data_IF_836851342996
#
_entry.id   IF_836851342996
#
_cell.length_a   1.000
_cell.length_b   1.000
_cell.length_c   1.000
_cell.angle_alpha   90.00
_cell.angle_beta   90.00
_cell.angle_gamma   90.00
#
_symmetry.space_group_name_H-M   'P 1'
#
loop_
_entity.id
_entity.type
_entity.pdbx_description
1 polymer ?
#
# COMPACT_ATOMS: atom_id res chain seq x y z
N UNK A 1 -6.81 -23.96 -0.92
CA UNK A 1 -5.99 -23.04 -0.98
C UNK A 1 -5.93 -21.89 0.26
N UNK A 2 -4.95 -21.08 0.01
CA UNK A 2 -5.13 -20.55 1.49
C UNK A 2 -5.63 -19.00 0.66
N UNK A 3 -6.74 -18.64 1.51
CA UNK A 3 -7.16 -17.36 1.87
C UNK A 3 -6.27 -16.38 2.13
N UNK A 4 -6.50 -14.78 1.99
CA UNK A 4 -5.97 -13.52 2.34
C UNK A 4 -6.09 -13.64 3.37
N UNK A 5 -7.29 -13.51 4.14
CA UNK A 5 -7.67 -13.95 5.15
C UNK A 5 -7.24 -15.13 6.47
N UNK A 6 -6.73 -16.14 5.98
CA UNK A 6 -5.95 -17.48 5.93
C UNK A 6 -4.56 -17.16 6.13
N UNK A 7 -3.98 -15.96 5.49
CA UNK A 7 -2.75 -15.96 5.56
C UNK A 7 -2.66 -15.45 6.49
N UNK A 8 -3.07 -13.92 6.39
CA UNK A 8 -3.26 -13.24 7.70
C UNK A 8 -3.19 -13.90 9.02
N UNK A 9 -4.01 -14.75 9.35
CA UNK A 9 -4.13 -15.37 10.68
C UNK A 9 -3.01 -16.40 10.92
N UNK A 10 -2.81 -16.76 9.67
CA UNK A 10 -1.60 -18.28 9.59
C UNK A 10 -0.74 -18.11 10.33
N UNK A 11 -0.09 -17.22 10.66
CA UNK A 11 1.16 -16.80 11.59
C UNK A 11 2.38 -16.54 10.02
N UNK A 12 1.93 -16.47 9.18
CA UNK A 12 3.32 -16.35 8.16
C UNK A 12 4.24 -15.32 9.35
N UNK A 13 5.69 -16.46 9.12
CA UNK A 13 6.52 -15.93 9.96
C UNK A 13 7.49 -14.10 9.95
N UNK A 14 7.68 -13.94 11.25
CA UNK A 14 7.47 -13.12 12.23
C UNK A 14 6.64 -12.68 12.46
N UNK A 15 6.12 -11.72 11.50
CA UNK A 15 5.06 -10.65 11.69
C UNK A 15 3.67 -10.46 11.97
N UNK A 16 2.93 -10.09 12.93
CA UNK A 16 1.67 -9.98 12.82
C UNK A 16 0.48 -9.15 12.33
N UNK A 17 -0.54 -9.39 11.97
CA UNK A 17 -1.52 -8.57 10.83
C UNK A 17 -2.69 -8.29 11.56
N UNK A 18 -3.03 -8.54 13.13
CA UNK A 18 -4.06 -8.73 13.73
C UNK A 18 -4.79 -7.37 13.38
N UNK A 19 -4.43 -6.12 13.40
CA UNK A 19 -5.09 -4.73 13.09
C UNK A 19 -5.37 -4.75 11.81
N UNK A 20 -4.39 -4.91 10.69
CA UNK A 20 -5.14 -4.87 9.24
C UNK A 20 -6.59 -6.22 9.53
N UNK A 21 -6.25 -7.21 9.45
CA UNK A 21 -7.30 -8.12 9.65
C UNK A 21 -8.99 -7.58 10.41
N UNK A 22 -8.58 -6.61 11.35
CA UNK A 22 -9.72 -6.04 12.15
C UNK A 22 -10.52 -5.09 11.54
N UNK A 23 -9.47 -4.27 10.49
CA UNK A 23 -9.98 -3.15 9.80
C UNK A 23 -10.53 -3.30 7.96
N UNK A 24 -9.77 -4.59 7.87
CA UNK A 24 -10.90 -5.37 6.91
C UNK A 24 -12.18 -5.56 7.25
N UNK A 25 -12.17 -6.23 8.16
CA UNK A 25 -13.47 -6.52 8.69
C UNK A 25 -14.48 -5.86 9.14
N UNK A 26 -13.66 -4.63 9.64
CA UNK A 26 -14.73 -3.36 9.90
C UNK A 26 -15.05 -2.76 8.84
N UNK A 27 -14.36 -2.51 8.12
CA UNK A 27 -14.52 -2.10 6.91
C UNK A 27 -15.63 -2.78 5.87
N UNK A 28 -15.84 -4.11 5.17
CA UNK A 28 -16.43 -5.00 4.97
C UNK A 28 -15.51 -5.03 3.36
N UNK A 29 -14.55 -5.17 3.48
CA UNK A 29 -13.56 -5.24 2.53
C UNK A 29 -13.14 -6.82 2.38
N UNK A 30 -13.20 -7.83 3.23
CA UNK A 30 -13.26 -9.21 3.18
C UNK A 30 -14.42 -9.88 2.36
N UNK A 31 -14.98 -9.47 2.56
CA UNK A 31 -16.36 -10.16 1.57
C UNK A 31 -16.43 -9.50 -0.51
N UNK A 32 -15.74 -8.50 -0.32
CA UNK A 32 -15.13 -7.91 -2.00
C UNK A 32 -14.02 -8.38 -2.42
N UNK A 33 -12.97 -8.19 -1.47
CA UNK A 33 -11.57 -9.63 -1.74
C UNK A 33 -12.20 -10.73 -2.52
N UNK A 34 -13.02 -11.44 -1.69
CA UNK A 34 -13.36 -12.86 -1.95
C UNK A 34 -14.45 -12.82 -3.35
N UNK A 35 -15.49 -12.10 -3.50
CA UNK A 35 -15.77 -11.37 -4.61
C UNK A 35 -14.96 -11.39 -5.87
N UNK A 36 -13.66 -10.78 -5.43
CA UNK A 36 -13.08 -10.64 -6.36
C UNK A 36 -12.49 -11.69 -6.98
N UNK A 37 -12.61 -12.28 -8.44
CA UNK A 37 -12.29 -13.76 -9.09
C UNK A 37 -10.81 -13.39 -9.62
N UNK A 38 -10.70 -11.96 -9.69
CA UNK A 38 -9.53 -11.21 -10.85
C UNK A 38 -8.15 -11.32 -9.52
N UNK A 39 -7.01 -11.64 -9.87
CA UNK A 39 -5.84 -11.77 -8.73
C UNK A 39 -5.32 -10.56 -8.92
N UNK A 40 -5.15 -10.03 -7.53
CA UNK A 40 -4.69 -8.70 -6.71
C UNK A 40 -3.20 -8.71 -6.30
N UNK A 41 -2.79 -7.65 -5.71
CA UNK A 41 -1.89 -7.77 -4.69
C UNK A 41 -1.82 -6.59 -3.87
N UNK A 42 -2.25 -6.98 -2.46
CA UNK A 42 -2.50 -6.27 -1.48
C UNK A 42 -0.64 -5.88 -0.54
N UNK A 43 -0.54 -4.85 -0.40
CA UNK A 43 0.36 -4.73 0.25
C UNK A 43 0.16 -4.31 1.90
N UNK A 44 0.48 -5.31 2.43
CA UNK A 44 -0.20 -5.73 4.00
C UNK A 44 1.02 -4.94 4.97
N UNK A 45 0.88 -4.24 5.28
CA UNK A 45 1.83 -3.37 6.65
C UNK A 45 1.47 -4.52 8.05
N UNK A 46 2.73 -4.72 8.46
CA UNK A 46 2.84 -5.43 9.92
C UNK A 46 2.41 -4.26 10.88
N UNK A 47 1.98 -5.42 12.32
CA UNK A 47 1.24 -3.93 13.57
C UNK A 47 2.34 -3.41 13.80
N UNK A 48 3.66 -3.58 13.53
CA UNK A 48 4.64 -3.00 14.32
C UNK A 48 4.81 -1.60 13.13
N UNK A 49 4.41 -1.62 11.93
CA UNK A 49 4.62 -0.69 10.87
C UNK A 49 3.17 0.35 11.44
N UNK A 50 1.93 0.08 12.04
CA UNK A 50 1.47 0.67 12.93
C UNK A 50 1.76 1.54 14.19
N UNK A 51 2.89 0.53 14.83
CA UNK A 51 3.14 0.92 16.17
C UNK A 51 4.41 2.04 15.58
N UNK A 52 4.73 2.10 14.79
CA UNK A 52 6.06 3.04 13.93
C UNK A 52 5.68 4.51 13.80
N UNK A 53 3.71 4.39 13.96
CA UNK A 53 3.31 5.59 13.38
C UNK A 53 3.24 6.40 14.84
N UNK A 54 4.60 6.85 15.10
CA UNK A 54 4.78 7.51 16.48
C UNK A 54 3.52 8.50 17.23
N UNK A 55 2.87 8.15 18.56
CA UNK A 55 2.34 9.03 19.43
C UNK A 55 0.78 8.77 18.96
N UNK A 56 0.52 7.70 18.07
CA UNK A 56 -1.10 8.23 17.87
C UNK A 56 -1.92 6.49 17.87
N UNK A 57 -2.65 6.48 18.60
CA UNK A 57 -3.53 4.93 18.76
C UNK A 57 -4.19 4.85 17.37
N UNK A 58 -4.08 3.47 16.34
CA UNK A 58 -4.48 2.42 15.64
C UNK A 58 -5.92 2.92 15.58
N UNK A 59 -6.47 3.28 17.12
CA UNK A 59 -8.36 3.34 17.26
C UNK A 59 -8.53 4.87 16.05
N UNK A 60 -7.78 5.65 16.44
CA UNK A 60 -8.60 6.78 15.18
C UNK A 60 -8.85 6.12 14.20
N UNK A 61 -7.76 4.96 13.21
CA UNK A 61 -8.61 4.73 11.89
C UNK A 61 -10.12 3.97 12.53
N UNK A 62 -10.39 3.55 13.10
CA UNK A 62 -11.51 3.37 13.29
C UNK A 62 -12.59 3.85 13.65
N UNK A 63 -12.22 5.40 13.84
CA UNK A 63 -13.47 6.97 13.82
C UNK A 63 -13.93 7.24 12.58
N UNK A 64 -12.93 6.97 11.61
CA UNK A 64 -13.42 7.44 10.21
C UNK A 64 -13.38 6.02 9.08
N UNK A 65 -14.46 5.32 9.27
CA UNK A 65 -14.92 4.04 7.94
C UNK A 65 -14.51 4.89 6.71
N UNK A 66 -14.92 5.93 6.33
CA UNK A 66 -14.83 6.25 4.60
C UNK A 66 -13.39 6.63 4.60
N UNK A 67 -12.76 7.24 5.39
CA UNK A 67 -11.07 7.20 5.19
C UNK A 67 -10.29 6.36 5.33
N UNK A 68 -10.81 5.22 6.63
CA UNK A 68 -10.37 3.82 6.54
C UNK A 68 -10.60 3.44 5.28
N UNK A 69 -11.55 3.42 4.65
CA UNK A 69 -12.10 2.36 3.59
C UNK A 69 -10.87 2.63 2.49
N UNK A 70 -10.88 4.22 2.48
CA UNK A 70 -9.52 4.99 1.25
C UNK A 70 -8.50 4.15 1.32
N UNK A 71 -7.98 4.04 2.89
CA UNK A 71 -6.57 3.63 2.86
C UNK A 71 -6.29 2.43 2.48
N UNK A 72 -7.32 1.53 2.63
CA UNK A 72 -7.47 -0.17 2.30
C UNK A 72 -7.28 -0.22 1.35
N UNK A 73 -8.09 0.95 0.19
CA UNK A 73 -8.27 0.76 -1.09
C UNK A 73 -6.60 0.88 -2.06
N UNK A 74 -6.10 1.86 -1.54
CA UNK A 74 -4.68 2.55 -1.54
C UNK A 74 -3.21 0.84 -1.51
N UNK A 75 -3.58 0.39 -0.55
CA UNK A 75 -2.92 -1.01 -0.51
C UNK A 75 -3.20 -2.12 -0.84
N UNK A 76 -4.64 -1.71 -1.90
CA UNK A 76 -5.23 -3.02 -2.70
C UNK A 76 -4.90 -2.53 -3.95
N UNK A 77 -3.60 -3.37 -4.96
CA UNK A 77 -3.70 -3.27 -6.47
C UNK A 77 -4.30 -4.41 -7.25
N UNK A 78 -5.48 -4.23 -7.88
CA UNK A 78 -6.42 -4.98 -8.93
C UNK A 78 -5.29 -6.05 -9.76
N UNK A 79 -3.89 -5.40 -9.79
CA UNK A 79 -2.93 -6.14 -10.59
C UNK A 79 -2.32 -7.00 -9.92
N UNK A 80 -1.71 -8.47 -10.67
CA UNK A 80 -0.75 -9.06 -10.20
C UNK A 80 0.50 -8.70 -10.38
N UNK A 81 1.17 -8.36 -9.35
CA UNK A 81 2.79 -7.85 -9.77
C UNK A 81 3.28 -8.34 -8.55
N UNK A 82 4.67 -10.03 -9.35
CA UNK A 82 5.67 -10.22 -8.57
C UNK A 82 6.90 -9.39 -8.70
N UNK A 83 7.64 -9.72 -8.03
CA UNK A 83 8.91 -9.31 -7.96
C UNK A 83 9.47 -9.60 -9.25
N UNK A 84 9.57 -10.59 -10.07
CA UNK A 84 10.14 -11.05 -10.98
C UNK A 84 9.77 -10.40 -12.05
N UNK A 85 8.11 -10.01 -12.05
CA UNK A 85 7.41 -8.77 -13.00
C UNK A 85 7.79 -7.45 -12.99
N UNK A 86 8.08 -6.84 -11.82
CA UNK A 86 8.22 -5.64 -11.56
C UNK A 86 9.37 -5.24 -12.22
N UNK A 87 10.57 -6.62 -12.10
CA UNK A 87 11.92 -6.28 -12.57
C UNK A 87 11.84 -6.19 -14.26
N UNK A 88 11.25 -7.18 -14.57
CA UNK A 88 10.98 -7.42 -16.00
C UNK A 88 10.05 -5.83 -16.55
N UNK A 89 9.42 -5.18 -15.87
CA UNK A 89 8.79 -4.03 -16.00
C UNK A 89 10.15 -2.55 -16.20
N UNK A 90 10.58 -2.70 -15.39
CA UNK A 90 12.05 -2.20 -15.14
C UNK A 90 13.04 -2.16 -16.26
N UNK A 91 13.37 -3.37 -16.77
CA UNK A 91 14.27 -3.87 -17.95
C UNK A 91 13.51 -3.45 -18.91
N UNK A 92 11.60 -4.07 -19.35
CA UNK A 92 11.61 -3.53 -20.55
C UNK A 92 11.18 -2.10 -20.96
N UNK A 93 11.17 -1.20 -19.56
CA UNK A 93 10.68 0.40 -19.35
C UNK A 93 12.60 1.37 -20.26
N UNK A 94 13.09 0.22 -20.23
CA UNK A 94 14.69 0.93 -21.24
C UNK A 94 14.81 0.67 -22.77
N UNK A 95 13.91 -0.44 -22.92
CA UNK A 95 13.29 -1.35 -24.48
C UNK A 95 13.13 -0.96 -25.03
N UNK A 96 11.80 -0.74 -24.33
CA UNK A 96 10.10 -0.32 -24.90
C UNK A 96 9.63 0.79 -24.99
N UNK A 97 10.18 1.98 -25.05
CA UNK A 97 9.56 3.42 -24.67
C UNK A 97 9.56 3.55 -26.77
N UNK A 98 7.99 3.82 -26.46
CA UNK A 98 6.88 4.31 -28.06
C UNK A 98 7.08 5.61 -27.84
N UNK A 99 8.09 5.97 -28.81
CA UNK A 99 8.21 7.47 -29.18
C UNK A 99 6.75 7.93 -29.34
N UNK A 100 6.24 8.61 -27.67
CA UNK A 100 4.99 9.90 -28.24
C UNK A 100 5.02 10.70 -26.55
N UNK A 101 6.02 11.48 -26.95
CA UNK A 101 6.02 12.94 -26.46
C UNK A 101 4.98 13.41 -25.53
N UNK A 102 5.08 13.76 -24.53
CA UNK A 102 4.84 15.10 -23.78
C UNK A 102 5.34 15.00 -22.12
N UNK A 103 6.22 14.44 -21.69
CA UNK A 103 6.43 15.19 -20.46
C UNK A 103 8.01 16.05 -20.30
N UNK A 104 7.95 17.05 -20.57
CA UNK A 104 8.93 18.19 -20.16
C UNK A 104 10.03 17.57 -18.99
N UNK A 105 11.35 18.20 -18.91
CA UNK A 105 12.39 18.42 -18.20
C UNK A 105 12.02 18.38 -16.66
N UNK A 106 12.84 16.61 -16.04
CA UNK A 106 13.75 16.63 -15.11
C UNK A 106 14.61 15.65 -15.25
N UNK A 107 15.92 15.96 -15.61
CA UNK A 107 17.34 15.13 -15.17
C UNK A 107 17.51 14.38 -14.14
N UNK A 108 16.17 14.02 -13.46
CA UNK A 108 16.62 12.78 -12.15
C UNK A 108 15.72 11.68 -12.57
N UNK A 109 15.85 11.14 -13.81
CA UNK A 109 14.96 9.94 -14.32
C UNK A 109 14.80 8.96 -12.78
N UNK A 110 14.35 9.14 -11.65
CA UNK A 110 13.55 8.18 -10.71
C UNK A 110 13.44 7.09 -11.70
N UNK A 111 13.58 6.05 -11.89
CA UNK A 111 12.81 4.97 -12.51
C UNK A 111 11.40 4.61 -11.53
N UNK A 112 10.52 5.12 -12.01
CA UNK A 112 9.63 4.49 -11.01
C UNK A 112 8.58 3.99 -11.95
N UNK A 113 7.35 2.99 -11.40
CA UNK A 113 6.74 2.10 -12.00
C UNK A 113 5.34 2.90 -11.46
N UNK A 114 4.30 3.23 -12.01
CA UNK A 114 3.14 3.86 -11.68
C UNK A 114 2.04 2.54 -11.67
N UNK A 115 1.15 2.32 -10.46
CA UNK A 115 0.20 0.63 -10.59
C UNK A 115 -0.96 1.40 -10.46
N UNK A 116 -2.28 1.29 -10.67
CA UNK A 116 -3.45 1.90 -10.20
C UNK A 116 -4.02 1.27 -9.13
N UNK A 117 -4.20 1.87 -8.48
CA UNK A 117 -4.96 1.40 -7.15
C UNK A 117 -6.53 0.99 -7.28
N UNK A 118 -7.14 0.57 -6.22
CA UNK A 118 -8.71 0.70 -5.63
C UNK A 118 -9.30 1.97 -5.79
N UNK A 119 -8.45 2.56 -4.52
CA UNK A 119 -8.28 3.48 -4.59
C UNK A 119 -8.52 4.77 -5.54
N UNK A 120 -8.42 4.64 -6.59
CA UNK A 120 -8.30 5.10 -8.01
C UNK A 120 -7.16 6.53 -8.25
N UNK A 121 -5.99 6.12 -7.53
CA UNK A 121 -4.94 6.42 -7.16
C UNK A 121 -3.63 5.97 -7.47
N UNK A 122 -2.46 6.99 -8.42
CA UNK A 122 -1.70 5.73 -8.85
C UNK A 122 -0.48 5.47 -7.78
N UNK A 123 0.08 4.07 -7.49
CA UNK A 123 0.91 4.12 -6.60
C UNK A 123 2.57 3.92 -7.36
N UNK A 124 3.42 4.41 -6.57
CA UNK A 124 4.52 4.30 -7.30
C UNK A 124 5.50 3.64 -6.58
N UNK A 125 5.84 2.66 -7.30
CA UNK A 125 6.95 1.93 -7.30
C UNK A 125 8.19 2.46 -7.61
N UNK A 126 9.16 2.49 -6.67
CA UNK A 126 10.63 2.64 -7.58
C UNK A 126 11.88 1.56 -7.28
N UNK A 127 12.94 0.92 -7.90
CA UNK A 127 13.53 -0.01 -7.97
C UNK A 127 15.10 1.04 -7.36
N UNK A 128 15.26 1.06 -6.26
CA UNK A 128 17.02 1.37 -5.69
C UNK A 128 17.58 0.50 -5.59
N UNK A 129 17.95 0.01 -4.55
CA UNK A 129 18.35 -1.35 -3.92
C UNK A 129 17.74 -2.46 -3.71
N UNK A 130 16.47 -2.61 -3.34
CA UNK A 130 15.56 -3.29 -3.19
C UNK A 130 14.28 -2.39 -3.92
N UNK A 131 12.81 -2.91 -3.82
CA UNK A 131 12.01 -2.54 -4.02
C UNK A 131 11.18 -1.58 -3.19
N UNK A 132 10.93 0.01 -3.51
CA UNK A 132 10.35 0.85 -2.48
C UNK A 132 8.94 0.91 -3.43
N UNK A 133 8.05 0.85 -2.19
CA UNK A 133 6.79 1.10 -2.89
C UNK A 133 6.07 2.13 -1.94
N UNK A 134 5.80 3.50 -2.67
CA UNK A 134 5.83 4.61 -2.03
C UNK A 134 6.23 5.33 -0.86
N UNK A 135 7.83 5.00 -1.21
CA UNK A 135 9.05 5.35 -0.42
C UNK A 135 9.19 4.43 1.08
N UNK A 136 8.27 3.38 1.09
CA UNK A 136 8.10 2.38 1.80
C UNK A 136 9.00 0.51 1.82
N UNK A 137 9.81 -0.21 2.30
CA UNK A 137 10.49 -0.85 1.64
C UNK A 137 9.64 -2.02 2.04
N UNK A 138 9.63 -2.61 0.64
CA UNK A 138 9.20 -4.21 1.21
C UNK A 138 10.17 -5.34 1.86
N UNK A 139 9.51 -6.14 3.22
CA UNK A 139 10.14 -6.82 4.00
C UNK A 139 9.86 -7.92 3.58
N UNK A 140 8.56 -8.44 2.60
CA UNK A 140 8.83 -9.95 2.01
C UNK A 140 7.70 -9.51 0.89
N UNK A 141 7.95 -10.29 0.30
CA UNK A 141 7.19 -9.80 -1.31
C UNK A 141 7.13 -11.32 -1.84
N UNK A 142 6.35 -11.78 -2.61
CA UNK A 142 5.70 -12.61 -3.22
C UNK A 142 5.13 -14.09 -2.95
N UNK A 143 4.18 -13.57 -1.47
CA UNK A 143 3.40 -14.59 -0.96
C UNK A 143 2.51 -14.73 -1.97
N UNK A 144 1.95 -15.91 -2.68
CA UNK A 144 1.09 -16.13 -3.09
C UNK A 144 -0.08 -17.05 -2.11
N UNK A 145 -1.36 -16.14 -2.58
CA UNK A 145 -2.43 -16.69 -2.06
C UNK A 145 -3.44 -17.49 -3.51
N UNK A 146 -4.34 -17.92 -2.98
CA UNK A 146 -5.92 -18.09 -3.66
C UNK A 146 -6.26 -16.83 -4.68
N UNK A 147 -6.40 -15.76 -4.23
CA UNK A 147 -6.74 -14.66 -5.20
C UNK A 147 -5.98 -13.43 -4.97
N UNK A 148 -5.04 -13.92 -5.18
CA UNK A 148 -3.54 -12.87 -5.36
C UNK A 148 -2.19 -12.90 -4.76
N UNK A 149 -1.45 -11.89 -4.81
CA UNK A 149 -0.21 -11.81 -3.99
C UNK A 149 0.08 -10.87 -3.19
N UNK A 150 0.56 -10.95 -1.70
CA UNK A 150 0.99 -9.97 -0.78
C UNK A 150 2.32 -9.82 -0.62
N UNK A 151 2.02 -8.47 -0.65
CA UNK A 151 3.55 -7.92 0.18
C UNK A 151 3.71 -7.32 1.28
N UNK A 152 4.23 -7.52 2.05
CA UNK A 152 4.67 -7.12 3.46
C UNK A 152 5.46 -5.98 3.10
N UNK A 153 5.06 -5.01 3.95
CA UNK A 153 5.79 -3.68 3.76
C UNK A 153 5.89 -3.27 5.35
N UNK A 154 7.54 -2.17 5.42
CA UNK A 154 7.75 -1.42 6.59
C UNK A 154 7.08 -0.39 6.90
N UNK A 155 6.07 0.18 6.09
CA UNK A 155 5.14 1.51 6.69
C UNK A 155 4.27 1.42 5.86
N UNK A 156 3.15 2.27 6.47
CA UNK A 156 1.56 1.97 5.77
C UNK A 156 1.87 2.99 4.52
N UNK A 157 1.20 2.76 3.98
CA UNK A 157 0.84 3.44 2.27
C UNK A 157 -0.59 4.36 2.49
N UNK A 158 -0.39 5.81 2.43
CA UNK A 158 -1.12 7.13 2.40
C UNK A 158 -1.16 7.38 0.99
N UNK A 159 -2.52 7.11 0.88
CA UNK A 159 -3.25 8.01 -0.74
C UNK A 159 -2.71 9.25 -0.43
N UNK A 160 -2.83 9.95 -1.62
CA UNK A 160 -2.81 11.64 -1.66
C UNK A 160 -4.03 12.29 -1.03
N UNK A 161 -4.39 13.24 -0.14
CA UNK A 161 -4.65 13.74 0.52
C UNK A 161 -5.46 12.89 2.01
N UNK A 162 -4.90 11.86 2.08
CA UNK A 162 -4.80 11.19 3.61
C UNK A 162 -3.69 11.48 4.22
N UNK A 163 -2.91 11.81 5.37
CA UNK A 163 -2.50 11.98 6.09
C UNK A 163 -2.76 11.13 7.61
N UNK A 164 -1.81 10.61 8.37
CA UNK A 164 -2.38 10.55 9.65
C UNK A 164 -3.07 11.61 10.53
N UNK A 165 -2.43 12.83 10.21
CA UNK A 165 -3.11 14.10 10.81
C UNK A 165 -4.51 13.54 10.20
N UNK A 166 -5.23 13.50 9.51
CA UNK A 166 -6.43 13.64 8.77
C UNK A 166 -7.43 12.96 10.06
N UNK A 167 -6.90 11.94 10.43
CA UNK A 167 -7.78 11.07 11.51
C UNK A 167 -7.88 11.34 12.79
N UNK A 168 -7.60 12.23 12.91
CA UNK A 168 -7.71 13.20 13.85
C UNK A 168 -8.37 14.53 13.83
N UNK A 169 -9.61 14.14 14.32
CA UNK A 169 -10.58 15.08 14.14
C UNK A 169 -9.63 16.39 15.17
N UNK A 170 -9.72 18.09 14.06
CA UNK A 170 -9.38 19.48 14.47
C UNK A 170 -8.56 19.58 15.89
N UNK A 171 -6.72 19.14 15.41
CA UNK A 171 -5.96 19.94 16.64
C UNK A 171 -6.15 21.40 15.97
N UNK A 172 -6.61 22.02 16.26
CA UNK A 172 -7.06 23.46 16.29
C UNK A 172 -4.77 23.61 16.31
N UNK A 173 -4.42 23.96 15.12
CA UNK A 173 -3.10 24.54 15.13
C UNK A 173 -2.77 25.63 15.81
N UNK A 174 -1.92 25.09 17.36
CA UNK A 174 -2.52 26.88 18.10
C UNK A 174 -1.09 27.50 17.41
N UNK A 175 -1.82 29.17 17.65
CA UNK A 175 -1.17 29.99 17.35
C UNK A 175 0.13 30.43 17.95
N UNK A 176 1.49 30.03 17.59
CA UNK A 176 2.28 30.30 17.48
C UNK A 176 3.49 29.72 16.78
N UNK A 177 4.53 30.88 15.92
CA UNK A 177 4.72 32.34 16.28
C UNK A 177 5.63 32.28 14.68
N UNK A 178 5.97 33.81 14.06
CA UNK A 178 6.75 34.09 13.39
C UNK A 178 6.80 35.82 13.16
N UNK A 179 6.35 36.50 14.22
CA UNK A 179 6.63 37.76 14.14
C UNK A 179 7.94 38.01 13.52
#
# INVERSE_FOLDING_TARGET
MWDISDILLARTTPFTFNVLHSLLEACGLEDELEDYADTFTLFAPPDEAFSMLDKKSPFDLFKDIDKLRRLLDFHIVPLKVEYADLQIFFHQANEEAPVMEQATANKEQRRFLSLDTLSGQPLHVTLADDFLVENSRVLYADILTANGAVHVIERILWPAGLSPESFHGNVPFSKAELT
#
